data_IF_890314761004
#
_entry.id   IF_890314761004
#
_cell.length_a   1.000
_cell.length_b   1.000
_cell.length_c   1.000
_cell.angle_alpha   90.00
_cell.angle_beta   90.00
_cell.angle_gamma   90.00
#
_symmetry.space_group_name_H-M   'P 1'
#
loop_
_entity.id
_entity.type
_entity.pdbx_description
1 polymer ?
#
# COMPACT_ATOMS: atom_id res chain seq x y z
N UNK A 1 58.18 5.65 -27.93
CA UNK A 1 57.60 7.04 -27.95
C UNK A 1 56.36 6.66 -28.79
N UNK A 2 54.90 6.82 -28.41
CA UNK A 2 53.91 7.60 -28.28
C UNK A 2 53.39 7.98 -29.70
N UNK A 3 52.40 8.47 -30.76
CA UNK A 3 50.81 8.85 -30.21
C UNK A 3 49.86 7.74 -30.70
N UNK A 4 49.05 7.90 -29.72
CA UNK A 4 48.32 8.77 -29.33
C UNK A 4 46.87 9.04 -30.14
N UNK A 5 45.86 8.15 -30.04
CA UNK A 5 44.69 8.45 -30.84
C UNK A 5 44.08 8.71 -30.01
N UNK A 6 43.47 9.99 -29.79
CA UNK A 6 42.47 10.92 -29.36
C UNK A 6 41.06 10.59 -30.32
N UNK A 7 40.19 9.59 -29.57
CA UNK A 7 38.49 10.33 -29.96
C UNK A 7 38.05 10.49 -28.41
N UNK A 8 37.95 12.18 -29.36
CA UNK A 8 37.37 13.33 -28.77
C UNK A 8 35.73 12.75 -29.19
N UNK A 9 34.67 12.07 -28.88
CA UNK A 9 33.46 12.14 -29.35
C UNK A 9 32.70 13.66 -28.22
N UNK A 10 32.76 14.44 -28.24
CA UNK A 10 32.13 15.70 -27.60
C UNK A 10 30.74 15.63 -28.40
N UNK A 11 29.65 14.76 -27.98
CA UNK A 11 28.06 14.89 -28.41
C UNK A 11 27.30 15.09 -27.36
N UNK A 12 26.43 16.16 -27.14
CA UNK A 12 25.70 16.59 -26.97
C UNK A 12 24.22 16.17 -26.84
N UNK A 13 23.93 16.68 -25.38
CA UNK A 13 22.68 16.34 -24.79
C UNK A 13 21.05 15.28 -25.10
N UNK A 14 21.34 14.32 -24.59
CA UNK A 14 20.12 13.36 -24.19
C UNK A 14 19.47 13.92 -23.12
N UNK A 15 18.52 14.95 -22.83
CA UNK A 15 17.20 14.89 -22.05
C UNK A 15 16.75 13.63 -21.79
N UNK A 16 17.16 12.66 -20.55
CA UNK A 16 16.38 11.76 -20.63
C UNK A 16 15.27 11.74 -19.19
N UNK A 17 14.20 12.75 -19.28
CA UNK A 17 13.18 12.53 -18.68
C UNK A 17 13.14 11.62 -17.68
N UNK A 18 13.17 12.20 -17.04
CA UNK A 18 12.84 12.07 -15.24
C UNK A 18 12.01 13.07 -15.35
N UNK A 19 10.79 13.07 -15.82
CA UNK A 19 9.34 13.50 -16.01
C UNK A 19 8.58 12.51 -15.57
N UNK A 20 8.51 11.55 -14.32
CA UNK A 20 7.44 10.70 -14.01
C UNK A 20 8.24 10.98 -12.50
N UNK A 21 8.04 12.05 -11.73
CA UNK A 21 7.79 11.89 -10.11
C UNK A 21 6.09 12.46 -9.49
N UNK A 22 5.53 12.86 -10.74
CA UNK A 22 4.03 13.43 -10.13
C UNK A 22 3.00 12.00 -10.76
N UNK A 23 2.95 10.89 -10.20
CA UNK A 23 1.88 9.68 -9.96
C UNK A 23 2.02 8.51 -9.47
N UNK A 24 1.83 7.66 -8.24
CA UNK A 24 0.75 8.35 -7.41
C UNK A 24 1.19 8.04 -6.22
N UNK A 25 0.97 8.57 -5.03
CA UNK A 25 1.01 7.85 -3.32
C UNK A 25 0.52 6.68 -3.12
N UNK A 26 -0.44 6.24 -3.79
CA UNK A 26 -1.10 5.17 -4.00
C UNK A 26 -0.59 3.81 -4.38
N UNK A 27 -0.12 3.98 -5.84
CA UNK A 27 -0.04 3.10 -6.64
C UNK A 27 1.89 2.10 -5.96
N UNK A 28 2.68 3.06 -5.55
CA UNK A 28 3.77 3.24 -4.85
C UNK A 28 3.56 2.33 -3.18
N UNK A 29 2.40 2.87 -2.21
CA UNK A 29 1.68 2.10 -1.10
C UNK A 29 1.14 0.53 -1.40
N UNK A 30 0.32 0.88 -2.99
CA UNK A 30 0.38 -0.21 -2.93
C UNK A 30 1.06 -1.58 -3.34
N UNK A 31 1.95 -1.56 -4.39
CA UNK A 31 3.10 -2.03 -4.66
C UNK A 31 3.65 -2.63 -3.20
N UNK A 32 4.07 -1.76 -2.44
CA UNK A 32 4.73 -1.73 -1.18
C UNK A 32 4.03 -3.04 -0.18
N UNK A 33 2.69 -2.59 -0.08
CA UNK A 33 1.94 -4.20 0.31
C UNK A 33 1.92 -5.03 -0.21
N UNK A 34 1.71 -5.04 -1.64
CA UNK A 34 2.50 -6.29 -2.28
C UNK A 34 3.62 -6.88 -2.22
N UNK A 35 4.03 -6.26 -1.52
CA UNK A 35 6.20 -6.83 -0.84
C UNK A 35 5.56 -7.48 0.32
N UNK A 36 4.40 -7.42 0.71
CA UNK A 36 3.97 -8.63 2.44
C UNK A 36 4.23 -8.26 3.02
N UNK A 37 4.74 -6.56 3.57
CA UNK A 37 5.01 -6.20 4.47
C UNK A 37 3.55 -5.91 5.51
N UNK A 38 3.09 -6.51 6.43
CA UNK A 38 2.22 -6.58 7.39
C UNK A 38 1.47 -5.11 7.97
N UNK A 39 2.39 -4.44 8.02
CA UNK A 39 2.38 -3.17 8.17
C UNK A 39 1.64 -1.78 6.95
N UNK A 40 2.53 -2.28 5.78
CA UNK A 40 2.09 -1.50 4.35
C UNK A 40 0.54 -2.59 4.22
N UNK A 41 0.23 -3.50 4.48
CA UNK A 41 -0.98 -4.08 3.62
C UNK A 41 -2.47 -3.56 4.95
N UNK A 42 -1.80 -3.55 6.43
CA UNK A 42 -2.47 -3.01 7.34
C UNK A 42 -2.90 -1.29 6.75
N UNK A 43 -1.95 -0.52 6.68
CA UNK A 43 -2.11 0.66 6.09
C UNK A 43 -3.22 1.26 4.81
N UNK A 44 -3.00 -0.01 3.48
CA UNK A 44 -3.87 0.06 2.51
C UNK A 44 -5.38 -0.15 2.88
N UNK A 45 -5.44 -1.34 3.76
CA UNK A 45 -6.92 -1.27 4.58
C UNK A 45 -7.51 -0.18 5.52
N UNK A 46 -6.33 0.53 6.53
CA UNK A 46 -7.31 1.64 6.58
C UNK A 46 -7.69 3.02 5.51
N UNK A 47 -6.87 3.01 4.86
CA UNK A 47 -7.23 4.02 3.03
C UNK A 47 -8.34 3.38 2.95
N UNK A 48 -8.65 2.23 2.36
CA UNK A 48 -9.78 1.69 2.27
C UNK A 48 -11.13 2.37 3.18
N UNK A 49 -11.16 1.60 4.44
CA UNK A 49 -12.03 1.58 5.22
C UNK A 49 -12.63 3.38 5.52
N UNK A 50 -11.71 4.12 5.65
CA UNK A 50 -12.05 5.90 6.03
C UNK A 50 -12.12 6.46 4.79
N UNK A 51 -11.45 6.50 3.16
CA UNK A 51 -11.28 6.69 1.95
C UNK A 51 -10.53 8.02 2.17
N UNK A 52 -9.31 7.71 2.80
CA UNK A 52 -8.23 8.94 2.60
C UNK A 52 -7.80 9.00 1.27
N UNK A 53 -8.01 9.82 0.81
CA UNK A 53 -7.89 10.50 -0.98
C UNK A 53 -8.45 9.20 -1.77
N UNK A 54 -9.38 8.40 -1.40
CA UNK A 54 -10.09 7.40 -2.38
C UNK A 54 -11.55 6.89 -1.78
N UNK A 55 -12.17 6.62 -2.71
CA UNK A 55 -13.55 5.83 -2.13
C UNK A 55 -13.39 4.98 -1.34
N UNK A 56 -14.33 4.78 -0.13
CA UNK A 56 -14.04 4.15 0.73
C UNK A 56 -14.77 2.84 -0.25
N UNK A 57 -14.23 1.28 0.32
CA UNK A 57 -14.42 0.01 0.24
C UNK A 57 -13.93 -1.08 1.45
N UNK A 58 -15.21 -1.45 2.16
CA UNK A 58 -14.80 -2.42 2.95
C UNK A 58 -14.65 -4.06 2.49
N UNK A 59 -14.56 -3.95 0.74
CA UNK A 59 -14.07 -5.41 0.49
C UNK A 59 -12.77 -5.02 0.36
N UNK A 60 -12.56 -4.13 -0.34
CA UNK A 60 -10.85 -3.81 -0.59
C UNK A 60 -9.95 -3.91 1.03
N UNK A 61 -11.05 -2.75 2.34
CA UNK A 61 -9.99 -2.96 2.77
C UNK A 61 -9.71 -4.22 3.55
N UNK A 62 -11.05 -5.24 3.75
CA UNK A 62 -10.93 -6.55 4.37
C UNK A 62 -10.08 -7.52 3.85
N UNK A 63 -10.09 -7.58 2.71
CA UNK A 63 -8.93 -7.94 1.39
C UNK A 63 -7.41 -7.90 2.05
N UNK A 64 -7.15 -6.42 2.43
CA UNK A 64 -5.35 -6.13 2.69
C UNK A 64 -5.81 -6.52 4.27
N UNK A 65 -6.65 -6.24 5.36
CA UNK A 65 -6.34 -6.54 6.77
C UNK A 65 -6.23 -8.19 6.64
N UNK A 66 -7.11 -9.24 5.70
CA UNK A 66 -6.95 -10.66 6.08
C UNK A 66 -5.35 -10.82 5.65
N UNK A 67 -4.99 -10.39 4.72
CA UNK A 67 -3.27 -10.68 4.50
C UNK A 67 -2.16 -10.29 5.67
N UNK A 68 -2.44 -8.82 6.32
CA UNK A 68 -1.96 -8.40 7.53
C UNK A 68 -2.56 -9.53 8.42
N UNK A 69 -3.32 -10.40 8.49
CA UNK A 69 -3.71 -10.91 10.23
C UNK A 69 -3.30 -12.07 9.70
N UNK A 70 -3.16 -12.60 8.53
CA UNK A 70 -2.65 -13.81 8.67
C UNK A 70 -0.75 -13.93 8.63
N UNK A 71 -0.43 -12.95 8.71
CA UNK A 71 0.84 -12.42 9.30
C UNK A 71 0.79 -12.33 11.00
N UNK A 72 -0.27 -12.68 11.45
CA UNK A 72 -0.21 -12.35 12.95
C UNK A 72 -0.58 -10.71 13.19
N UNK A 73 -0.59 -9.55 12.67
CA UNK A 73 -0.40 -8.39 13.16
C UNK A 73 -1.91 -8.18 13.68
N UNK A 74 -1.99 -7.96 15.12
CA UNK A 74 -3.17 -8.10 16.33
C UNK A 74 -3.95 -6.98 15.74
N UNK A 75 -3.47 -5.54 14.75
CA UNK A 75 -4.38 -4.45 14.49
C UNK A 75 -5.61 -4.52 13.54
N UNK A 76 -4.88 -5.66 12.62
CA UNK A 76 -5.57 -6.25 11.21
C UNK A 76 -5.92 -6.98 11.78
N UNK A 77 -6.10 -8.01 12.69
CA UNK A 77 -6.81 -8.96 13.46
C UNK A 77 -8.38 -8.51 13.93
N UNK A 78 -7.93 -7.15 14.47
CA UNK A 78 -9.10 -6.54 15.05
C UNK A 78 -10.02 -5.63 14.19
N UNK A 79 -9.18 -4.97 13.21
CA UNK A 79 -9.86 -4.20 12.20
C UNK A 79 -10.76 -5.40 11.21
N UNK A 80 -10.29 -6.49 10.85
CA UNK A 80 -10.52 -7.32 10.37
C UNK A 80 -12.25 -7.87 10.40
N UNK A 81 -12.31 -7.92 12.08
CA UNK A 81 -13.07 -9.09 12.79
C UNK A 81 -13.98 -8.01 13.09
N UNK A 82 -13.91 -6.48 13.40
CA UNK A 82 -14.24 -5.28 13.50
C UNK A 82 -15.40 -5.57 12.23
N UNK A 83 -14.97 -4.92 10.86
CA UNK A 83 -15.08 -4.86 9.75
C UNK A 83 -16.09 -6.01 9.21
N UNK A 84 -15.93 -7.20 9.24
CA UNK A 84 -16.73 -8.48 8.87
C UNK A 84 -18.15 -8.44 9.64
N UNK A 85 -17.75 -8.07 11.14
CA UNK A 85 -19.25 -7.64 11.56
C UNK A 85 -20.47 -6.88 10.94
N UNK A 86 -19.81 -5.84 9.67
CA UNK A 86 -20.87 -5.46 9.16
C UNK A 86 -21.23 -5.22 8.26
N UNK A 87 -20.28 -6.74 7.20
CA UNK A 87 -20.53 -7.09 5.59
C UNK A 87 -21.54 -8.16 5.76
N UNK A 88 -22.06 -8.01 4.39
CA UNK A 88 -22.47 -9.31 4.27
C UNK A 88 -21.45 -10.69 4.04
N UNK A 89 -22.11 -11.28 3.73
CA UNK A 89 -21.59 -12.67 3.53
C UNK A 89 -21.04 -12.59 2.14
N UNK A 90 -21.77 -12.40 1.13
CA UNK A 90 -21.12 -12.50 0.06
C UNK A 90 -20.12 -11.55 -0.23
N UNK A 91 -19.82 -10.44 1.02
CA UNK A 91 -18.75 -9.33 0.62
C UNK A 91 -17.25 -9.95 1.32
N UNK A 92 -17.80 -10.21 2.17
CA UNK A 92 -16.64 -11.09 3.13
C UNK A 92 -15.87 -12.15 1.85
N UNK A 93 -16.76 -13.07 1.34
CA UNK A 93 -16.22 -13.98 0.16
C UNK A 93 -15.95 -13.35 -0.25
N UNK A 94 -16.34 -12.34 -1.44
CA UNK A 94 -15.41 -11.70 -1.98
C UNK A 94 -14.26 -10.58 -2.00
N UNK A 95 -14.27 -9.77 -0.40
CA UNK A 95 -12.60 -9.92 0.16
C UNK A 95 -12.15 -11.00 0.52
N UNK A 96 -11.98 -12.43 0.42
CA UNK A 96 -11.28 -13.53 0.80
C UNK A 96 -10.56 -13.65 -1.17
N UNK A 97 -11.72 -13.88 -1.50
CA UNK A 97 -11.15 -14.29 -3.19
C UNK A 97 -10.37 -12.81 -3.33
N UNK A 98 -10.52 -11.72 -3.16
CA UNK A 98 -9.53 -10.73 -3.66
C UNK A 98 -7.92 -10.64 -2.78
N UNK A 99 -8.19 -11.15 -1.45
CA UNK A 99 -6.73 -10.95 -0.82
C UNK A 99 -5.49 -11.52 -1.70
N UNK A 100 -5.76 -12.83 -2.26
CA UNK A 100 -4.51 -13.37 -3.01
C UNK A 100 -3.53 -12.51 -4.45
N UNK A 101 -5.37 -11.54 -5.04
CA UNK A 101 -4.91 -11.20 -6.26
C UNK A 101 -4.35 -9.63 -6.01
N UNK A 102 -4.43 -9.21 -4.42
CA UNK A 102 -3.89 -7.72 -4.33
C UNK A 102 -2.55 -8.16 -3.75
N UNK A 103 -1.78 -9.72 -3.84
CA UNK A 103 -0.29 -9.89 -3.84
C UNK A 103 0.22 -10.44 -4.93
N UNK A 104 -1.00 -10.24 -5.56
CA UNK A 104 -0.42 -10.78 -7.64
C UNK A 104 0.09 -9.52 -7.93
N UNK A 105 -0.62 -8.50 -6.99
CA UNK A 105 -0.28 -7.09 -8.22
C UNK A 105 -1.07 -6.89 -9.25
N UNK A 106 -2.09 -7.29 -9.15
CA UNK A 106 -3.18 -7.48 -10.13
C UNK A 106 -4.02 -6.18 -9.99
N UNK A 107 -4.35 -5.21 -10.58
CA UNK A 107 -4.76 -3.71 -10.19
C UNK A 107 -6.41 -4.23 -9.45
N UNK A 108 -6.42 -3.80 -8.62
CA UNK A 108 -7.86 -3.62 -7.75
C UNK A 108 -8.99 -3.24 -8.64
N UNK A 109 -10.32 -4.07 -8.60
CA UNK A 109 -11.50 -3.16 -9.17
C UNK A 109 -11.48 -2.21 -9.08
N UNK A 110 -11.45 -1.33 -9.70
CA UNK A 110 -11.46 0.71 -9.93
C UNK A 110 -12.97 0.36 -9.68
N UNK A 111 -14.32 -0.32 -10.08
CA UNK A 111 -14.84 -0.39 -10.39
C UNK A 111 -15.95 -0.86 -9.18
N UNK A 112 -16.67 0.30 -8.44
CA UNK A 112 -17.25 -0.11 -7.29
C UNK A 112 -18.61 -0.87 -7.62
N UNK A 113 -18.89 -2.34 -6.71
CA UNK A 113 -20.30 -2.71 -6.10
C UNK A 113 -20.92 -1.89 -5.64
N UNK A 114 -21.91 -0.92 -6.17
CA UNK A 114 -22.85 -0.15 -5.06
C UNK A 114 -23.37 -1.11 -3.99
N UNK A 115 -23.09 -1.20 -3.09
CA UNK A 115 -23.66 -1.80 -2.09
C UNK A 115 -23.19 -1.27 -0.94
N UNK A 116 -23.79 -0.50 -0.02
CA UNK A 116 -25.34 0.20 0.51
C UNK A 116 -25.03 0.85 1.28
N UNK A 117 -25.67 2.21 0.90
CA UNK A 117 -25.69 3.25 1.92
C UNK A 117 -24.00 4.05 2.60
N UNK A 118 -24.16 5.15 2.12
CA UNK A 118 -22.97 5.53 3.26
C UNK A 118 -23.04 4.98 4.37
N UNK A 119 -21.60 4.43 4.97
CA UNK A 119 -21.07 4.06 6.18
C UNK A 119 -21.71 5.09 7.29
N UNK A 120 -22.53 5.17 7.96
CA UNK A 120 -22.94 6.43 8.98
C UNK A 120 -21.49 6.64 9.30
N UNK A 121 -21.03 8.26 9.60
CA UNK A 121 -20.00 8.82 9.03
C UNK A 121 -19.51 8.26 11.08
N UNK A 122 -18.60 8.06 11.19
CA UNK A 122 -17.89 6.83 12.42
C UNK A 122 -18.32 8.60 13.67
N UNK A 123 -19.52 8.13 14.19
CA UNK A 123 -19.57 8.47 15.82
C UNK A 123 -19.10 7.80 16.08
N UNK A 124 -17.45 8.21 16.47
CA UNK A 124 -16.62 7.49 16.89
C UNK A 124 -15.36 9.02 17.59
N UNK A 125 -15.88 9.64 18.56
CA UNK A 125 -14.46 11.13 18.70
C UNK A 125 -13.23 9.76 18.87
N UNK A 126 -12.55 10.95 17.71
CA UNK A 126 -10.95 10.70 17.33
C UNK A 126 -10.45 10.23 18.99
N UNK A 127 -10.02 9.22 19.14
CA UNK A 127 -9.36 8.77 20.39
C UNK A 127 -7.93 9.43 19.77
N UNK A 128 -6.67 10.15 20.54
CA UNK A 128 -5.99 11.07 19.83
C UNK A 128 -4.83 9.96 19.77
N UNK A 129 -4.19 10.08 18.75
CA UNK A 129 -2.54 9.87 18.43
C UNK A 129 -2.09 8.20 19.54
N UNK A 130 -2.62 7.58 17.87
CA UNK A 130 -0.83 6.33 18.19
C UNK A 130 -1.02 6.40 16.35
N UNK A 131 0.40 7.29 16.41
CA UNK A 131 0.91 6.85 14.76
C UNK A 131 1.48 5.51 14.63
N UNK A 132 1.29 4.63 13.96
CA UNK A 132 1.86 3.25 13.97
C UNK A 132 3.35 4.03 14.10
N UNK A 133 4.26 2.68 14.66
CA UNK A 133 5.71 2.73 14.99
C UNK A 133 6.56 3.07 13.71
N UNK A 134 6.75 3.34 13.41
CA UNK A 134 8.19 3.57 12.32
C UNK A 134 8.69 2.73 12.75
N UNK A 135 8.78 1.77 11.73
CA UNK A 135 9.79 0.76 11.66
C UNK A 135 11.04 0.40 11.69
N UNK A 136 11.62 -0.64 12.44
CA UNK A 136 13.02 -0.29 12.43
C UNK A 136 14.38 0.36 11.74
N UNK A 137 14.82 1.16 12.54
CA UNK A 137 15.94 1.64 11.93
C UNK A 137 16.66 0.90 11.38
N UNK A 138 17.52 1.06 10.36
CA UNK A 138 18.26 0.06 9.56
C UNK A 138 19.48 0.66 10.18
N UNK A 139 20.11 0.58 11.77
CA UNK A 139 21.15 1.64 11.30
C UNK A 139 22.55 0.93 10.08
N UNK A 140 22.61 2.27 9.38
CA UNK A 140 24.01 2.01 8.52
C UNK A 140 24.74 1.15 8.78
N UNK A 141 25.80 0.51 8.39
CA UNK A 141 26.63 -0.23 8.28
C UNK A 141 27.20 0.97 6.74
N UNK A 142 28.76 1.73 7.54
CA UNK A 142 29.34 1.67 5.87
C UNK A 142 30.81 1.14 6.32
N UNK A 143 31.09 0.18 5.22
CA UNK A 143 32.42 -0.34 5.06
C UNK A 143 33.32 0.92 4.98
N UNK A 144 34.66 1.12 5.87
CA UNK A 144 35.85 1.23 4.60
C UNK A 144 37.18 1.46 5.74
N UNK A 145 37.69 0.34 5.85
CA UNK A 145 39.48 0.66 5.86
C UNK A 145 39.95 2.12 5.47
N UNK A 146 41.37 2.34 5.81
CA UNK A 146 42.55 1.66 5.49
C UNK A 146 42.83 0.89 6.39
#
# INVERSE_FOLDING_TARGET
MKPAIVFLILGLAAPLLTGAQDSSSLEQMRQAAARGSAADQLEMGILYEFGYNMPKNDVSALAWYLLAAEQGDELAIKRRDHLKSRMKPDEVEAAQKLSPELIAQKPEPTAIPPSAEPAPAPTEPASPSEAPPAGPANVDKPSSTP
#
